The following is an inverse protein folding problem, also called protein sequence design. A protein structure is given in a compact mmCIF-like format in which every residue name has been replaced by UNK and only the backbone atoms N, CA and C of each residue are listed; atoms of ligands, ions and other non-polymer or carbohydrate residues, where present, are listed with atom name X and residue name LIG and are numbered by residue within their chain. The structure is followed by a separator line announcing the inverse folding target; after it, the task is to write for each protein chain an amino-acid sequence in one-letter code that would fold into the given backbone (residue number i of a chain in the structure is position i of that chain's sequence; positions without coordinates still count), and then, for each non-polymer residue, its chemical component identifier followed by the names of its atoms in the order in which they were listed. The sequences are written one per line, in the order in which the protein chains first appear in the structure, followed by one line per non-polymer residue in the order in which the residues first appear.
data_IF_611112737350
#
_entry.id   IF_611112737350
#
_cell.length_a   1.000
_cell.length_b   1.000
_cell.length_c   1.000
_cell.angle_alpha   90.00
_cell.angle_beta   90.00
_cell.angle_gamma   90.00
#
_symmetry.space_group_name_H-M   'P 1'
#
loop_
_entity.id
_entity.type
_entity.pdbx_description
1 polymer ?
#
# COMPACT_ATOMS: atom_id res chain seq x y z
N UNK A 1 1.24 7.88 -14.37
CA UNK A 1 -0.13 8.24 -13.89
C UNK A 1 0.16 9.19 -12.44
N UNK A 2 -0.24 10.17 -12.68
CA UNK A 2 -0.29 11.13 -11.01
C UNK A 2 -1.84 11.07 -10.91
N UNK A 3 -2.68 11.42 -10.29
CA UNK A 3 -3.88 12.14 -10.42
C UNK A 3 -5.03 11.13 -10.89
N UNK A 4 -5.14 10.03 -10.73
CA UNK A 4 -6.22 8.90 -10.61
C UNK A 4 -6.32 8.29 -9.47
N UNK A 5 -7.34 7.44 -9.12
CA UNK A 5 -7.92 7.17 -8.14
C UNK A 5 -7.15 5.80 -8.36
N UNK A 6 -6.68 5.29 -6.68
CA UNK A 6 -5.82 4.22 -6.46
C UNK A 6 -6.88 3.14 -6.03
N UNK A 7 -6.91 1.79 -7.21
CA UNK A 7 -7.57 0.86 -7.46
C UNK A 7 -6.69 0.19 -7.57
N UNK A 8 -7.54 -1.34 -7.17
CA UNK A 8 -7.24 -2.75 -7.53
C UNK A 8 -6.01 -2.38 -8.45
N UNK A 9 -5.80 -1.91 -10.25
CA UNK A 9 -5.13 -2.36 -10.60
C UNK A 9 -3.88 -1.33 -10.59
N UNK A 10 -3.99 -0.39 -9.87
CA UNK A 10 -2.65 0.45 -9.71
C UNK A 10 -2.23 0.47 -8.12
N UNK A 11 -2.66 -0.34 -7.06
CA UNK A 11 -2.06 -0.36 -5.71
C UNK A 11 -1.17 -0.91 -5.75
N UNK A 12 -0.26 -1.95 -6.67
CA UNK A 12 0.99 -2.39 -6.78
C UNK A 12 1.97 -1.30 -7.04
N UNK A 13 1.39 -0.40 -7.86
CA UNK A 13 2.42 0.84 -8.09
C UNK A 13 2.22 1.78 -6.92
N UNK A 14 1.29 1.70 -6.44
CA UNK A 14 0.96 2.95 -5.29
C UNK A 14 2.11 2.41 -3.87
N UNK A 15 2.37 0.99 -4.00
CA UNK A 15 3.19 0.33 -2.90
C UNK A 15 4.42 0.40 -2.87
N UNK A 16 4.79 -0.16 -4.13
CA UNK A 16 6.02 0.25 -4.87
C UNK A 16 6.34 2.06 -4.47
N UNK A 17 5.82 2.87 -4.91
CA UNK A 17 6.19 4.31 -4.70
C UNK A 17 6.56 4.49 -3.12
N UNK A 18 5.55 4.10 -2.53
CA UNK A 18 5.64 4.56 -1.11
C UNK A 18 6.81 3.44 -0.43
N UNK A 19 6.92 2.78 -0.75
CA UNK A 19 8.10 1.92 -0.37
C UNK A 19 9.57 2.80 -0.66
N UNK A 20 9.82 2.96 -2.20
CA UNK A 20 10.93 3.77 -2.62
C UNK A 20 11.02 5.50 -2.11
N UNK A 21 9.46 6.03 -1.57
CA UNK A 21 9.68 7.75 -1.31
C UNK A 21 10.34 6.83 0.15
N UNK A 22 9.53 6.30 1.01
CA UNK A 22 10.11 5.76 2.50
C UNK A 22 11.53 6.03 2.44
N UNK A 23 11.92 4.73 1.66
CA UNK A 23 13.71 4.33 1.74
C UNK A 23 14.56 5.64 0.98
N UNK A 24 14.23 6.66 -0.05
CA UNK A 24 14.68 7.74 -0.67
C UNK A 24 14.76 8.61 0.77
N UNK A 25 13.30 8.72 1.67
CA UNK A 25 13.50 10.11 2.35
C UNK A 25 13.90 9.89 3.46
N UNK A 26 14.23 8.35 4.03
CA UNK A 26 15.25 7.56 5.62
C UNK A 26 17.06 8.27 4.88
N UNK A 27 16.97 8.10 3.89
CA UNK A 27 18.70 8.04 3.17
C UNK A 27 19.05 10.01 3.44
N UNK A 28 18.06 10.24 2.74
CA UNK A 28 18.14 11.92 2.67
C UNK A 28 18.14 12.37 3.73
N UNK A 29 17.14 12.08 4.95
CA UNK A 29 17.16 12.57 6.47
C UNK A 29 18.53 12.09 7.17
N UNK A 30 18.97 10.97 7.43
CA UNK A 30 20.06 10.76 7.68
C UNK A 30 21.59 11.51 7.13
N UNK A 31 21.79 12.09 5.61
CA UNK A 31 22.88 12.68 4.99
C UNK A 31 22.88 14.28 5.24
N UNK A 32 21.23 14.42 5.53
CA UNK A 32 20.88 16.22 5.80
C UNK A 32 21.38 15.90 6.97
N UNK A 33 21.24 14.82 8.01
CA UNK A 33 20.86 15.69 9.60
C UNK A 33 22.52 15.61 9.73
N UNK A 34 23.67 14.47 9.28
CA UNK A 34 24.61 14.40 9.44
C UNK A 34 25.49 15.55 8.74
N UNK A 35 25.04 16.36 7.60
CA UNK A 35 25.46 17.31 7.19
C UNK A 35 25.24 18.67 7.90
N UNK A 36 24.49 18.75 8.69
CA UNK A 36 23.98 19.41 9.32
C UNK A 36 24.76 19.53 10.92
N UNK A 37 24.87 18.28 11.79
CA UNK A 37 25.71 17.91 12.34
C UNK A 37 27.73 18.35 12.21
N UNK A 38 27.87 18.02 11.17
CA UNK A 38 29.01 18.18 10.82
C UNK A 38 29.19 20.06 10.41
N UNK A 39 28.44 20.77 10.82
CA UNK A 39 28.45 22.73 10.52
C UNK A 39 28.13 22.90 11.75
N UNK A 40 27.31 22.19 12.78
CA UNK A 40 27.25 22.99 14.22
C UNK A 40 28.34 22.39 14.81
N UNK A 41 29.25 21.42 14.97
CA UNK A 41 30.48 21.14 15.42
C UNK A 41 31.34 21.77 15.12
N UNK A 42 31.49 22.12 14.04
CA UNK A 42 32.23 23.69 14.13
C UNK A 42 32.18 24.69 14.92
N UNK A 43 30.63 24.88 14.92
CA UNK A 43 30.22 26.26 15.71
C UNK A 43 29.79 26.00 16.75
N UNK A 44 30.53 25.32 18.36
CA UNK A 44 30.74 24.99 19.41
C UNK A 44 29.50 25.81 20.15
N UNK A 45 29.10 27.03 19.81
CA UNK A 45 27.71 28.03 20.35
C UNK A 45 26.14 27.02 20.32
N UNK A 46 26.22 26.24 19.58
CA UNK A 46 24.64 26.30 18.54
C UNK A 46 24.05 25.21 19.93
N UNK A 47 23.13 25.69 20.40
CA UNK A 47 22.33 24.88 20.65
C UNK A 47 20.95 23.97 19.99
N UNK A 48 20.48 22.86 20.38
CA UNK A 48 19.94 22.14 19.59
C UNK A 48 18.39 22.52 19.31
N UNK A 49 17.85 23.73 20.45
CA UNK A 49 16.71 24.08 20.36
C UNK A 49 16.61 25.25 18.77
N UNK A 50 18.08 25.91 18.60
CA UNK A 50 17.99 26.55 17.62
C UNK A 50 18.06 26.11 15.95
N UNK A 51 17.91 24.96 16.37
CA UNK A 51 17.32 23.64 14.81
C UNK A 51 15.76 23.86 14.37
N UNK A 52 15.38 24.75 15.31
CA UNK A 52 13.79 24.47 14.70
C UNK A 52 13.29 25.72 13.94
N UNK A 53 12.66 25.17 12.79
CA UNK A 53 12.74 26.12 12.01
C UNK A 53 12.46 27.41 11.78
N UNK A 54 11.64 28.07 12.92
CA UNK A 54 11.34 29.48 12.94
C UNK A 54 12.65 30.47 13.44
N UNK A 55 13.23 29.67 14.19
CA UNK A 55 14.36 29.99 14.88
C UNK A 55 15.38 30.05 13.77
N UNK A 56 15.65 29.40 12.83
CA UNK A 56 16.38 29.10 11.62
C UNK A 56 16.21 30.69 10.67
N UNK A 57 14.89 30.52 10.83
CA UNK A 57 14.60 31.29 9.66
C UNK A 57 14.73 32.87 10.44
N UNK A 58 14.18 33.49 11.62
CA UNK A 58 15.26 34.54 12.22
C UNK A 58 16.78 34.66 12.04
N UNK A 59 17.40 33.62 12.27
CA UNK A 59 18.89 33.44 12.39
C UNK A 59 19.81 34.07 11.05
N UNK A 60 18.77 33.29 9.93
CA UNK A 60 19.14 33.74 8.64
C UNK A 60 18.75 34.94 8.52
N UNK A 61 17.69 35.86 8.92
CA UNK A 61 17.36 37.38 8.70
C UNK A 61 18.30 38.25 9.10
N UNK A 62 19.17 37.70 10.28
CA UNK A 62 20.01 37.76 11.53
C UNK A 62 21.76 38.15 10.69
N UNK A 63 21.29 37.40 9.96
CA UNK A 63 22.68 36.98 8.74
C UNK A 63 23.88 36.26 9.79
N UNK A 64 23.16 35.58 10.81
CA UNK A 64 23.74 34.24 11.59
C UNK A 64 23.85 33.40 10.57
N UNK A 65 23.17 32.86 10.01
CA UNK A 65 23.34 31.13 9.35
C UNK A 65 23.10 31.59 7.65
N UNK A 66 24.24 30.73 6.50
CA UNK A 66 23.94 30.75 5.61
C UNK A 66 22.40 30.33 4.81
N UNK A 67 22.25 31.14 3.58
CA UNK A 67 21.03 30.23 2.75
C UNK A 67 21.39 29.05 2.79
N UNK A 68 22.66 28.31 2.52
CA UNK A 68 22.85 26.91 2.55
C UNK A 68 22.27 25.59 3.89
N UNK A 69 22.66 26.42 5.01
CA UNK A 69 22.24 25.99 6.03
C UNK A 69 20.60 26.08 6.29
N UNK A 70 20.19 26.87 6.07
CA UNK A 70 18.74 27.10 5.94
C UNK A 70 17.84 26.41 4.90
N UNK A 71 18.96 25.88 3.70
CA UNK A 71 18.19 24.83 2.96
C UNK A 71 18.12 23.43 3.36
N UNK A 72 19.31 23.13 3.97
CA UNK A 72 19.32 21.57 4.22
C UNK A 72 18.77 21.65 5.81
N UNK A 73 18.70 22.83 6.50
CA UNK A 73 17.33 22.51 7.68
C UNK A 73 15.69 22.25 7.14
N UNK A 74 15.59 22.71 6.00
CA UNK A 74 14.41 22.76 5.31
C UNK A 74 13.83 20.89 4.59
N UNK A 75 15.17 21.02 4.03
CA UNK A 75 15.37 19.37 3.40
C UNK A 75 15.24 18.52 4.63
N UNK A 76 15.68 18.57 5.74
CA UNK A 76 15.71 17.64 7.16
C UNK A 76 14.30 17.80 7.54
N UNK A 77 13.90 18.65 7.53
CA UNK A 77 12.38 18.74 8.25
C UNK A 77 11.46 18.24 6.84
N UNK A 78 11.44 18.49 5.52
CA UNK A 78 10.67 17.79 4.82
C UNK A 78 10.82 15.91 4.50
N UNK A 79 12.31 15.71 4.75
CA UNK A 79 12.29 14.57 4.50
C UNK A 79 11.57 13.78 5.98
N UNK A 80 11.70 14.56 6.82
CA UNK A 80 11.60 13.90 8.53
C UNK A 80 10.15 13.36 8.03
N UNK A 81 9.03 14.80 7.63
CA UNK A 81 7.36 14.38 7.29
C UNK A 81 7.31 13.51 6.18
N UNK A 82 8.23 13.44 4.93
CA UNK A 82 7.65 12.61 3.97
C UNK A 82 7.97 10.75 4.54
N UNK A 83 9.12 10.40 5.73
CA UNK A 83 9.51 9.23 6.30
C UNK A 83 8.24 9.01 6.96
N UNK A 84 7.41 9.61 7.73
CA UNK A 84 6.48 9.33 8.24
C UNK A 84 5.28 9.03 7.29
N UNK A 85 4.78 10.15 6.36
CA UNK A 85 4.24 9.61 5.29
C UNK A 85 4.20 8.33 4.49
N UNK A 86 5.40 8.75 4.24
CA UNK A 86 5.32 7.19 3.02
C UNK A 86 5.59 6.18 3.94
N UNK A 87 6.47 5.91 5.16
CA UNK A 87 6.55 4.41 5.40
C UNK A 87 4.60 4.16 6.66
N UNK A 88 4.53 5.28 6.50
CA UNK A 88 2.50 4.83 7.14
C UNK A 88 1.57 4.68 6.10
N UNK A 89 2.26 4.75 5.07
CA UNK A 89 0.90 4.50 3.90
C UNK A 89 1.46 3.25 3.28
N UNK A 90 2.92 3.47 3.18
CA UNK A 90 3.39 1.94 2.76
C UNK A 90 2.88 0.61 3.94
N UNK A 91 3.16 0.61 5.41
CA UNK A 91 2.66 -0.11 6.22
C UNK A 91 0.75 -0.70 6.25
N UNK A 92 0.46 0.66 6.29
CA UNK A 92 -1.36 0.77 5.42
C UNK A 92 -1.33 -0.63 4.41
N UNK A 93 -0.96 0.12 3.30
CA UNK A 93 -1.10 -1.38 1.95
C UNK A 93 -0.59 -2.03 2.55
N UNK A 94 1.11 -2.58 3.03
CA UNK A 94 1.26 -3.74 3.17
C UNK A 94 -0.21 -4.53 4.25
N UNK A 95 -0.88 -4.28 5.19
CA UNK A 95 -1.67 -4.83 5.93
C UNK A 95 -3.23 -4.96 5.23
N UNK A 96 -3.82 -4.08 4.17
CA UNK A 96 -4.88 -4.23 3.21
C UNK A 96 -4.41 -5.54 2.93
N UNK A 97 -3.40 -5.63 2.05
CA UNK A 97 -2.37 -6.92 0.98
C UNK A 97 -2.54 -7.94 2.02
N UNK A 98 -2.20 -8.27 2.87
CA UNK A 98 -2.30 -8.91 3.88
C UNK A 98 -3.67 -9.65 4.19
N UNK A 99 -4.70 -8.61 4.45
CA UNK A 99 -6.00 -9.07 4.20
C UNK A 99 -6.84 -9.41 3.33
N UNK A 100 -5.78 -9.25 2.08
CA UNK A 100 -6.49 -9.75 1.03
C UNK A 100 -8.34 -8.69 0.62
N UNK A 101 -7.82 -7.57 0.86
CA UNK A 101 -8.77 -6.43 0.83
C UNK A 101 -8.79 -5.73 -0.35
N UNK A 102 -9.64 -5.24 -1.20
CA UNK A 102 -9.35 -3.48 -1.43
C UNK A 102 -9.54 -2.62 -0.54
N UNK A 103 -8.90 -1.13 -0.32
CA UNK A 103 -9.40 -0.37 0.10
C UNK A 103 -10.96 0.39 0.73
N UNK A 104 -11.72 0.00 -0.65
CA UNK A 104 -12.99 -0.19 -0.72
C UNK A 104 -13.56 -0.93 0.09
N UNK A 105 -13.07 -2.21 0.05
CA UNK A 105 -14.01 -3.17 0.75
C UNK A 105 -13.42 -2.99 2.03
N UNK A 106 -12.11 -2.58 2.70
CA UNK A 106 -11.92 -2.26 3.98
C UNK A 106 -12.85 -1.38 4.58
N UNK A 107 -12.73 0.14 3.89
CA UNK A 107 -13.62 1.13 4.21
C UNK A 107 -15.21 0.73 4.41
N UNK A 108 -15.60 0.20 3.65
CA UNK A 108 -17.08 -0.49 3.58
C UNK A 108 -17.49 -1.71 4.76
N UNK A 109 -16.51 -2.57 5.03
CA UNK A 109 -16.59 -3.38 6.15
C UNK A 109 -17.25 -4.73 5.77
N UNK A 110 -16.94 -4.92 4.65
CA UNK A 110 -17.71 -6.01 3.73
C UNK A 110 -16.57 -7.25 3.80
N UNK A 111 -17.63 -8.42 5.06
CA UNK A 111 -17.00 -9.41 5.39
C UNK A 111 -17.23 -10.41 4.66
N UNK A 112 -16.01 -10.37 3.48
CA UNK A 112 -15.69 -11.40 2.56
C UNK A 112 -15.04 -12.50 3.50
N UNK A 113 -15.50 -13.78 3.85
CA UNK A 113 -14.47 -14.53 4.06
C UNK A 113 -13.84 -15.34 2.78
N UNK A 114 -12.31 -14.72 3.02
CA UNK A 114 -11.11 -14.88 2.35
C UNK A 114 -10.67 -16.49 2.83
N UNK A 115 -10.76 -17.63 2.05
CA UNK A 115 -10.26 -18.72 2.58
C UNK A 115 -8.48 -18.73 2.08
N UNK A 116 -8.27 -17.64 1.61
CA UNK A 116 -6.91 -17.65 0.50
C UNK A 116 -6.06 -16.93 1.66
N UNK A 117 -4.95 -17.66 1.21
CA UNK A 117 -3.49 -17.72 1.96
C UNK A 117 -2.96 -16.47 1.96
N UNK A 118 -2.34 -15.77 3.18
CA UNK A 118 -1.70 -14.62 2.42
C UNK A 118 -0.36 -14.46 1.67
N UNK A 119 0.03 -15.39 0.93
CA UNK A 119 0.63 -15.80 -0.08
C UNK A 119 0.08 -15.83 -1.43
N UNK A 120 -1.33 -16.13 -1.60
CA UNK A 120 -2.12 -15.58 -2.47
C UNK A 120 -2.73 -14.61 -2.63
N UNK A 121 -2.63 -13.92 -1.50
CA UNK A 121 -3.11 -12.41 -1.60
C UNK A 121 -2.30 -11.27 -2.11
N UNK A 122 -0.89 -11.97 -1.73
CA UNK A 122 0.38 -11.26 -2.40
C UNK A 122 0.91 -11.62 -4.04
N UNK A 123 0.48 -12.86 -4.41
CA UNK A 123 0.58 -13.22 -5.45
C UNK A 123 -0.49 -12.56 -6.66
N UNK A 124 -1.40 -12.66 -6.19
CA UNK A 124 -2.62 -11.57 -6.86
C UNK A 124 -2.34 -10.06 -7.16
N UNK A 125 -1.83 -9.38 -5.87
CA UNK A 125 -1.28 -7.87 -6.42
C UNK A 125 0.08 -7.59 -7.52
N UNK A 126 1.15 -9.13 -6.83
CA UNK A 126 2.20 -8.59 -7.72
C UNK A 126 2.55 -9.73 -8.76
N UNK A 127 1.69 -10.83 -8.66
CA UNK A 127 1.85 -11.52 -9.68
C UNK A 127 2.97 -12.98 -9.52
N UNK A 128 3.26 -14.06 -9.75
CA UNK A 128 4.18 -15.00 -9.48
C UNK A 128 5.68 -14.50 -9.26
N UNK A 129 6.32 -15.09 -8.29
CA UNK A 129 7.45 -14.80 -7.99
C UNK A 129 7.42 -13.11 -7.10
N UNK A 130 5.85 -12.60 -6.42
CA UNK A 130 5.84 -11.48 -6.08
C UNK A 130 7.07 -10.92 -5.43
N UNK A 131 7.98 -11.53 -4.28
CA UNK A 131 9.25 -10.82 -3.86
C UNK A 131 9.87 -10.26 -5.04
N UNK A 132 10.59 -10.69 -6.29
CA UNK A 132 11.10 -10.34 -7.14
C UNK A 132 10.32 -8.88 -7.90
N UNK A 133 8.99 -8.85 -8.22
CA UNK A 133 8.45 -8.44 -8.68
C UNK A 133 8.18 -6.79 -7.88
N UNK A 134 8.32 -7.16 -6.39
CA UNK A 134 7.78 -6.34 -5.36
C UNK A 134 9.57 -5.58 -4.97
N UNK A 135 10.90 -5.83 -5.40
CA UNK A 135 11.99 -5.76 -5.39
C UNK A 135 12.22 -4.91 -6.91
N UNK A 136 12.18 -5.04 -7.76
CA UNK A 136 12.57 -4.37 -8.94
C UNK A 136 11.09 -4.30 -9.69
N UNK A 137 10.70 -3.27 -10.26
CA UNK A 137 9.98 -2.63 -11.16
C UNK A 137 9.87 -3.69 -12.47
N UNK A 138 10.20 -5.09 -12.71
CA UNK A 138 10.31 -5.38 -13.98
C UNK A 138 8.62 -5.16 -14.54
N UNK A 139 7.78 -4.93 -13.75
CA UNK A 139 6.26 -4.71 -14.32
C UNK A 139 6.24 -3.60 -15.25
N UNK A 140 7.15 -2.38 -15.12
CA UNK A 140 7.47 -1.53 -16.50
C UNK A 140 8.08 -1.93 -17.51
N UNK A 141 8.27 -2.85 -17.65
CA UNK A 141 8.92 -4.11 -18.96
C UNK A 141 7.66 -4.67 -19.34
N UNK A 142 7.46 -6.29 -18.19
CA UNK A 142 5.94 -6.45 -18.23
C UNK A 142 5.07 -6.10 -18.20
N UNK A 143 4.08 -5.35 -19.12
CA UNK A 143 2.89 -4.82 -18.74
C UNK A 143 1.76 -6.20 -18.47
N UNK A 144 0.91 -6.01 -17.57
CA UNK A 144 -0.01 -7.32 -17.14
C UNK A 144 -0.81 -7.00 -18.29
N UNK A 145 -1.77 -8.24 -18.98
CA UNK A 145 -2.83 -8.75 -19.53
C UNK A 145 -3.92 -8.21 -18.94
N UNK A 146 -4.90 -7.01 -19.13
CA UNK A 146 -5.87 -7.32 -19.01
C UNK A 146 -6.82 -8.17 -19.11
N UNK A 147 -6.52 -9.37 -17.43
CA UNK A 147 -7.90 -10.56 -17.79
C UNK A 147 -8.86 -10.30 -17.75
N UNK A 148 -9.86 -9.32 -18.50
CA UNK A 148 -11.20 -9.24 -19.27
C UNK A 148 -11.80 -10.52 -18.70
N UNK A 149 -11.36 -11.33 -17.31
CA UNK A 149 -12.21 -12.21 -16.75
C UNK A 149 -13.50 -11.61 -16.52
N UNK A 150 -14.31 -11.77 -16.99
CA UNK A 150 -15.87 -11.43 -16.12
C UNK A 150 -16.03 -12.17 -14.66
N UNK A 151 -16.58 -11.91 -13.84
CA UNK A 151 -16.48 -12.41 -12.62
C UNK A 151 -17.28 -13.68 -12.66
N UNK A 152 -16.62 -15.10 -13.00
CA UNK A 152 -17.08 -16.33 -13.10
C UNK A 152 -17.44 -16.40 -11.84
N UNK A 153 -18.98 -16.63 -11.14
CA UNK A 153 -19.13 -17.29 -10.26
C UNK A 153 -17.92 -18.75 -10.14
N UNK A 154 -17.40 -18.75 -9.05
CA UNK A 154 -16.83 -19.41 -8.46
C UNK A 154 -17.41 -20.89 -8.75
N UNK A 155 -16.85 -21.71 -9.65
CA UNK A 155 -17.78 -23.34 -10.20
C UNK A 155 -18.33 -24.63 -9.03
N UNK A 156 -17.74 -24.25 -7.50
CA UNK A 156 -18.21 -24.53 -6.51
C UNK A 156 -19.93 -23.81 -5.67
N UNK A 157 -19.90 -23.18 -6.47
CA UNK A 157 -21.14 -22.23 -5.75
C UNK A 157 -22.54 -22.90 -7.14
N UNK A 158 -21.98 -23.40 -8.04
CA UNK A 158 -22.39 -23.98 -9.20
C UNK A 158 -23.12 -25.16 -9.20
N UNK A 159 -22.01 -25.73 -8.50
CA UNK A 159 -22.64 -27.35 -7.95
C UNK A 159 -23.37 -27.62 -6.91
N UNK A 160 -23.49 -26.94 -5.88
CA UNK A 160 -24.40 -26.82 -4.72
C UNK A 160 -25.92 -26.35 -5.08
N UNK A 161 -25.96 -25.21 -6.27
CA UNK A 161 -27.28 -25.28 -6.80
C UNK A 161 -28.00 -26.36 -7.76
N UNK A 162 -27.22 -27.30 -8.62
CA UNK A 162 -27.21 -28.33 -9.13
C UNK A 162 -27.86 -29.75 -8.72
N UNK A 163 -27.04 -29.63 -7.43
CA UNK A 163 -26.69 -30.67 -6.33
C UNK A 163 -28.31 -30.30 -5.30
N UNK A 164 -28.19 -29.34 -5.22
CA UNK A 164 -30.34 -28.73 -4.50
C UNK A 164 -31.23 -28.84 -5.40
N UNK A 165 -31.26 -28.89 -6.31
CA UNK A 165 -32.35 -28.63 -7.32
C UNK A 165 -32.92 -29.95 -8.07
N UNK A 166 -31.36 -30.84 -7.81
CA UNK A 166 -32.22 -32.33 -8.34
C UNK A 166 -32.85 -33.20 -7.03
N UNK A 167 -32.60 -32.77 -5.95
CA UNK A 167 -33.15 -34.01 -4.79
C UNK A 167 -34.50 -33.79 -4.23
N UNK A 168 -35.01 -32.98 -4.96
CA UNK A 168 -36.63 -32.51 -4.06
C UNK A 168 -37.38 -33.37 -5.51
N UNK A 169 -37.46 -34.18 -6.34
CA UNK A 169 -38.78 -34.59 -7.27
C UNK A 169 -38.75 -36.21 -7.47
N UNK A 170 -38.80 -36.80 -6.26
CA UNK A 170 -38.79 -37.95 -5.87
C UNK A 170 -39.38 -38.95 -4.98
N UNK A 171 -40.19 -38.43 -4.30
CA UNK A 171 -41.26 -39.27 -3.12
C UNK A 171 -42.61 -38.46 -3.15
N UNK A 172 -43.70 -39.80 -3.20
CA UNK A 172 -44.61 -39.27 -2.94
C UNK A 172 -46.14 -38.75 -3.77
N UNK A 173 -46.66 -40.40 -4.63
CA UNK A 173 -48.07 -40.31 -4.91
C UNK A 173 -48.56 -41.97 -5.13
N UNK A 174 -48.60 -42.24 -3.99
CA UNK A 174 -49.58 -43.97 -4.11
C UNK A 174 -50.60 -43.55 -3.74
N UNK A 175 -51.78 -43.75 -4.85
CA UNK A 175 -53.35 -44.13 -5.30
C UNK A 175 -53.90 -44.87 -5.68
N UNK A 176 -53.80 -46.45 -5.48
CA UNK A 176 -54.46 -47.17 -5.84
C UNK A 176 -55.78 -46.96 -5.62
N UNK A 177 -56.65 -46.84 -6.48
CA UNK A 177 -58.05 -46.88 -6.52
C UNK A 177 -58.74 -48.11 -7.29
N UNK A 178 -59.25 -48.96 -7.00
CA UNK A 178 -60.65 -49.59 -7.63
C UNK A 178 -61.65 -49.22 -7.08
N UNK A 179 -61.84 -49.02 -8.89
CA UNK A 179 -64.04 -49.51 -8.71
C UNK A 179 -63.97 -49.10 -10.45
N UNK A 180 -63.98 -50.73 -11.45
CA UNK A 180 -65.44 -50.81 -12.00
C UNK A 180 -65.10 -51.36 -12.74
#
# INVERSE_FOLDING_TARGET
MVGTCIGYYNQRYFVMLTFYIGLASILGFHYSRQRILSLSDLRSDFHWTEHLLPLTMKHFFFGRISLLELVLMFYCYTFAWTTIMGTGFFFVQMMIIFLGKTFHEFKKEKRTRSYRTVSENFMEVFGPCWVANFILPMQLVFRQKEFDQPFLPNKRHSTVLENGVNGHSQEQSDHVVISM
#
